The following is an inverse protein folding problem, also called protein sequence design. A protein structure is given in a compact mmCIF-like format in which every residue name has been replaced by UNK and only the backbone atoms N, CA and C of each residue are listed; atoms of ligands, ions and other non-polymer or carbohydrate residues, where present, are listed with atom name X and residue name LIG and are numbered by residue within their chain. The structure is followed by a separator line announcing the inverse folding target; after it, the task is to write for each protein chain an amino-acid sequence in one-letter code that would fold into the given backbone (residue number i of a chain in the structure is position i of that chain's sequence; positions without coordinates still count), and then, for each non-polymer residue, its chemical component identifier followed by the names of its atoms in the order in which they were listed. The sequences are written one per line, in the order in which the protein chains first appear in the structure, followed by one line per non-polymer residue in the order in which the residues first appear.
data_IF_483626286512
#
_entry.id   IF_483626286512
#
_cell.length_a   1.000
_cell.length_b   1.000
_cell.length_c   1.000
_cell.angle_alpha   90.00
_cell.angle_beta   90.00
_cell.angle_gamma   90.00
#
_symmetry.space_group_name_H-M   'P 1'
#
loop_
_entity.id
_entity.type
_entity.pdbx_description
1 polymer ?
#
# COMPACT_ATOMS: atom_id res chain seq x y z
N UNK A 1 -55.30 -15.57 -23.09
CA UNK A 1 -54.53 -16.63 -23.93
C UNK A 1 -53.61 -15.44 -24.46
N UNK A 2 -53.95 -13.93 -24.54
CA UNK A 2 -53.05 -13.10 -24.58
C UNK A 2 -51.78 -13.22 -23.74
N UNK A 3 -51.95 -12.96 -22.97
CA UNK A 3 -50.67 -12.43 -21.69
C UNK A 3 -49.45 -13.92 -21.93
N UNK A 4 -49.95 -14.89 -21.89
CA UNK A 4 -49.41 -16.33 -21.43
C UNK A 4 -47.83 -16.36 -23.01
N UNK A 5 -48.96 -15.64 -24.24
CA UNK A 5 -48.36 -16.02 -25.36
C UNK A 5 -47.12 -15.03 -25.40
N UNK A 6 -47.26 -13.76 -24.33
CA UNK A 6 -46.64 -12.24 -24.63
C UNK A 6 -45.14 -12.62 -23.35
N UNK A 7 -45.66 -13.37 -22.34
CA UNK A 7 -44.40 -13.93 -21.62
C UNK A 7 -43.60 -15.34 -21.96
N UNK A 8 -43.88 -15.88 -22.79
CA UNK A 8 -43.64 -16.89 -23.74
C UNK A 8 -42.00 -16.52 -24.87
N UNK A 9 -42.67 -15.06 -25.55
CA UNK A 9 -42.43 -14.14 -25.52
C UNK A 9 -40.71 -13.85 -25.86
N UNK A 10 -41.24 -12.78 -24.71
CA UNK A 10 -40.60 -12.20 -23.43
C UNK A 10 -39.15 -13.24 -23.15
N UNK A 11 -39.41 -14.40 -22.50
CA UNK A 11 -38.12 -15.61 -22.41
C UNK A 11 -37.70 -15.88 -23.30
N UNK A 12 -38.48 -16.30 -24.25
CA UNK A 12 -37.56 -16.46 -25.51
C UNK A 12 -36.90 -15.48 -26.62
N UNK A 13 -37.24 -14.50 -26.43
CA UNK A 13 -36.13 -13.11 -26.85
C UNK A 13 -34.99 -12.95 -25.32
N UNK A 14 -34.92 -12.99 -24.27
CA UNK A 14 -33.95 -12.86 -23.28
C UNK A 14 -33.10 -13.98 -23.31
N UNK A 15 -33.51 -15.49 -23.65
CA UNK A 15 -33.00 -16.39 -24.04
C UNK A 15 -31.76 -16.20 -25.28
N UNK A 16 -32.45 -15.92 -26.43
CA UNK A 16 -31.66 -15.24 -27.81
C UNK A 16 -30.49 -14.03 -27.11
N UNK A 17 -30.96 -13.43 -26.72
CA UNK A 17 -29.72 -12.60 -26.05
C UNK A 17 -28.69 -12.92 -25.71
N UNK A 18 -29.11 -13.59 -24.45
CA UNK A 18 -27.83 -14.51 -23.45
C UNK A 18 -26.73 -15.09 -24.22
N UNK A 19 -27.66 -15.55 -25.40
CA UNK A 19 -26.78 -16.55 -26.69
C UNK A 19 -26.12 -15.87 -27.43
N UNK A 20 -26.20 -14.90 -27.82
CA UNK A 20 -25.60 -13.55 -28.36
C UNK A 20 -24.32 -13.25 -27.69
N UNK A 21 -24.84 -12.97 -26.33
CA UNK A 21 -23.51 -12.14 -25.82
C UNK A 21 -22.84 -13.77 -25.11
N UNK A 22 -23.27 -14.96 -25.19
CA UNK A 22 -22.26 -16.20 -24.69
C UNK A 22 -21.71 -16.36 -26.28
N UNK A 23 -22.09 -15.93 -27.66
CA UNK A 23 -20.98 -16.34 -28.75
C UNK A 23 -20.06 -15.12 -28.90
N UNK A 24 -20.07 -14.07 -28.23
CA UNK A 24 -19.70 -12.79 -28.65
C UNK A 24 -18.00 -12.74 -28.05
N UNK A 25 -17.37 -13.84 -27.66
CA UNK A 25 -16.50 -13.57 -27.54
C UNK A 25 -15.07 -14.65 -27.99
N UNK A 26 -14.52 -13.87 -29.10
CA UNK A 26 -13.38 -14.15 -30.21
C UNK A 26 -12.37 -14.15 -29.68
N UNK A 27 -12.02 -15.22 -29.16
CA UNK A 27 -10.49 -16.21 -28.52
C UNK A 27 -9.74 -15.42 -29.14
N UNK A 28 -8.53 -14.46 -28.41
CA UNK A 28 -7.56 -14.26 -28.80
C UNK A 28 -6.37 -15.34 -27.71
N UNK A 29 -6.30 -15.88 -28.34
CA UNK A 29 -4.90 -17.04 -27.92
C UNK A 29 -3.67 -16.05 -28.04
N UNK A 30 -2.98 -15.55 -27.27
CA UNK A 30 -1.44 -15.42 -27.51
C UNK A 30 -0.88 -16.16 -26.17
N UNK A 31 -0.63 -17.41 -26.32
CA UNK A 31 0.47 -18.02 -25.27
C UNK A 31 1.75 -17.14 -25.51
N UNK A 32 1.74 -16.56 -24.30
CA UNK A 32 3.03 -16.32 -23.69
C UNK A 32 3.61 -17.00 -22.80
N UNK A 33 3.58 -18.18 -22.55
CA UNK A 33 4.38 -18.85 -21.46
C UNK A 33 5.93 -18.10 -21.61
N UNK A 34 5.69 -16.70 -20.44
CA UNK A 34 7.19 -16.41 -19.88
C UNK A 34 7.05 -16.81 -18.44
N UNK A 35 7.99 -17.84 -18.61
CA UNK A 35 8.81 -18.26 -17.29
C UNK A 35 8.97 -16.72 -16.49
N UNK A 36 8.60 -16.48 -15.56
CA UNK A 36 8.74 -15.57 -14.40
C UNK A 36 10.09 -15.18 -14.38
N UNK A 37 11.09 -14.50 -15.07
CA UNK A 37 12.68 -13.94 -14.58
C UNK A 37 11.96 -12.86 -13.96
N UNK A 38 12.07 -12.67 -12.46
CA UNK A 38 12.40 -11.60 -11.93
C UNK A 38 13.11 -10.60 -12.14
N UNK A 39 12.73 -9.87 -13.25
CA UNK A 39 13.72 -8.89 -13.71
C UNK A 39 14.40 -7.87 -12.61
N UNK A 40 15.55 -8.35 -11.88
CA UNK A 40 15.78 -7.38 -10.94
C UNK A 40 16.95 -6.69 -11.59
N UNK A 41 16.41 -5.03 -12.11
CA UNK A 41 17.38 -4.26 -12.66
C UNK A 41 18.91 -4.08 -11.79
N UNK A 42 19.98 -4.33 -12.87
CA UNK A 42 21.04 -3.51 -12.50
C UNK A 42 21.38 -2.63 -10.87
N UNK A 43 20.19 -1.98 -10.70
CA UNK A 43 20.29 -1.19 -9.60
C UNK A 43 19.49 -1.48 -8.20
N UNK A 44 19.84 -3.04 -7.85
CA UNK A 44 18.83 -3.82 -6.86
C UNK A 44 17.69 -3.69 -6.51
N UNK A 45 16.82 -2.52 -7.46
CA UNK A 45 15.61 -1.90 -7.22
C UNK A 45 14.86 -3.43 -6.95
N UNK A 46 13.50 -3.20 -6.35
CA UNK A 46 12.44 -4.11 -5.68
C UNK A 46 11.52 -4.58 -6.84
N UNK A 47 11.20 -4.82 -7.54
CA UNK A 47 9.44 -4.90 -8.18
C UNK A 47 8.29 -4.77 -6.99
N UNK A 48 7.06 -3.91 -6.76
CA UNK A 48 6.64 -4.19 -6.15
C UNK A 48 5.39 -4.31 -6.55
N UNK A 49 5.27 -3.44 -8.04
CA UNK A 49 3.46 -3.93 -8.97
C UNK A 49 3.81 -2.95 -10.26
N UNK A 50 2.45 -3.24 -10.58
CA UNK A 50 2.30 -1.98 -11.65
C UNK A 50 1.63 -0.80 -11.08
N UNK A 51 2.10 0.30 -11.78
CA UNK A 51 1.61 1.66 -11.41
C UNK A 51 -0.05 1.81 -11.23
N UNK A 52 -0.57 1.38 -12.65
CA UNK A 52 -2.09 1.84 -12.42
C UNK A 52 -2.55 1.04 -11.42
N UNK A 53 -1.82 -0.47 -10.60
CA UNK A 53 -2.87 -1.20 -10.27
C UNK A 53 -2.63 -0.80 -8.57
N UNK A 54 -1.35 -0.36 -8.16
CA UNK A 54 -1.18 0.55 -6.97
C UNK A 54 -2.60 1.88 -7.05
N UNK A 55 -1.72 2.55 -7.39
CA UNK A 55 -2.81 3.90 -8.05
C UNK A 55 -4.34 3.72 -7.70
N UNK A 56 -4.73 2.24 -8.09
CA UNK A 56 -6.20 1.75 -7.94
C UNK A 56 -6.89 1.27 -6.79
N UNK A 57 -5.92 0.42 -6.15
CA UNK A 57 -5.76 -0.21 -4.94
C UNK A 57 -5.75 1.00 -3.49
N UNK A 58 -4.90 1.84 -4.24
CA UNK A 58 -4.22 3.13 -3.28
C UNK A 58 -2.99 2.87 -2.17
N UNK A 59 -3.04 1.26 -1.97
CA UNK A 59 -2.19 0.90 -1.22
C UNK A 59 -1.39 -0.98 -1.51
N UNK A 60 -0.35 -1.12 -1.44
CA UNK A 60 0.30 -2.36 -1.54
C UNK A 60 1.24 -2.68 -0.34
N UNK A 61 1.15 -3.87 0.05
CA UNK A 61 2.64 -4.57 1.36
C UNK A 61 3.49 -5.65 -0.02
N UNK A 62 4.90 -5.16 0.37
CA UNK A 62 5.37 -6.13 -0.82
C UNK A 62 6.86 -6.87 0.64
N UNK A 63 7.68 -7.19 0.54
CA UNK A 63 8.95 -8.04 1.09
C UNK A 63 10.22 -7.22 -0.05
N UNK A 64 10.52 -6.32 0.38
CA UNK A 64 11.88 -5.90 0.16
C UNK A 64 13.66 -6.57 0.96
N UNK A 65 13.85 -7.17 0.41
CA UNK A 65 14.90 -8.48 0.98
C UNK A 65 14.50 -9.22 2.38
N UNK A 66 13.38 -9.34 2.15
CA UNK A 66 12.91 -10.21 3.32
C UNK A 66 12.34 -9.01 4.39
N UNK A 67 12.61 -7.75 4.32
CA UNK A 67 11.38 -6.73 5.68
C UNK A 67 10.16 -6.67 4.82
N UNK A 68 9.19 -6.23 5.26
CA UNK A 68 7.68 -6.32 5.29
C UNK A 68 7.09 -4.54 4.92
N UNK A 69 7.32 -4.09 3.62
CA UNK A 69 7.13 -2.56 3.28
C UNK A 69 6.16 -2.29 2.80
N UNK A 70 5.43 -1.09 3.40
CA UNK A 70 3.64 -0.92 2.77
C UNK A 70 4.05 0.41 1.94
N UNK A 71 3.47 0.22 0.50
CA UNK A 71 3.45 1.14 -0.17
C UNK A 71 2.13 2.10 -0.26
N UNK A 72 2.27 3.47 -0.39
CA UNK A 72 0.98 4.29 -0.29
C UNK A 72 0.97 5.30 -1.78
N UNK A 73 0.18 5.01 -2.06
CA UNK A 73 -0.56 6.14 -3.03
C UNK A 73 -1.47 7.26 -2.57
N UNK A 74 -0.97 8.55 -2.25
CA UNK A 74 -1.71 9.50 -1.89
C UNK A 74 -1.32 10.88 -2.53
N UNK A 75 -2.32 11.71 -3.03
CA UNK A 75 -2.38 12.93 -3.46
C UNK A 75 -1.54 12.96 -4.72
N UNK A 76 -0.92 11.96 -5.53
CA UNK A 76 -0.42 11.40 -7.07
C UNK A 76 0.56 11.61 -6.64
N UNK A 77 1.20 10.90 -5.04
CA UNK A 77 2.74 10.40 -5.04
C UNK A 77 2.88 9.11 -4.04
N UNK A 78 3.73 8.48 -4.41
CA UNK A 78 4.20 7.55 -4.20
C UNK A 78 4.80 7.35 -2.72
N UNK A 79 4.60 6.82 -1.66
CA UNK A 79 5.68 6.65 -0.48
C UNK A 79 5.60 5.62 0.14
N UNK A 80 6.70 5.12 0.37
CA UNK A 80 7.08 3.85 0.83
C UNK A 80 7.63 3.81 2.21
N UNK A 81 7.65 2.62 3.36
CA UNK A 81 7.61 2.85 4.73
C UNK A 81 7.41 1.25 5.70
N UNK A 82 7.83 1.30 6.59
CA UNK A 82 8.08 -0.25 6.96
C UNK A 82 6.46 -0.16 7.62
N UNK A 83 6.24 -1.70 6.87
CA UNK A 83 5.00 -2.27 7.63
C UNK A 83 3.74 -2.06 9.30
N UNK A 84 5.28 -1.65 9.78
CA UNK A 84 5.31 -2.51 11.32
C UNK A 84 5.15 -0.93 11.44
N UNK A 85 4.30 -0.96 12.50
CA UNK A 85 4.27 0.80 13.22
C UNK A 85 5.80 0.60 14.32
N UNK A 86 6.23 2.12 14.50
CA UNK A 86 7.66 2.10 15.21
C UNK A 86 7.07 1.89 16.53
N UNK A 87 6.27 2.14 17.29
CA UNK A 87 5.73 2.26 18.57
C UNK A 87 5.36 0.52 18.96
N UNK A 88 4.25 0.28 18.70
CA UNK A 88 4.25 -1.50 18.72
C UNK A 88 3.93 -2.42 18.01
N UNK A 89 4.27 -2.16 16.47
CA UNK A 89 4.34 -3.03 15.69
C UNK A 89 3.31 -3.26 14.65
N UNK A 90 1.83 -2.31 15.21
CA UNK A 90 0.55 -2.01 14.51
C UNK A 90 1.02 -1.85 12.78
N UNK A 91 -0.27 -2.56 12.10
CA UNK A 91 -0.12 -3.19 10.59
C UNK A 91 -0.71 -1.66 9.80
N UNK A 92 0.82 -0.58 9.84
CA UNK A 92 0.07 0.51 9.25
C UNK A 92 -0.69 0.41 8.03
N UNK A 93 -0.22 -0.36 7.16
CA UNK A 93 -1.44 -1.31 5.36
C UNK A 93 -3.06 -0.59 6.38
N UNK A 94 -3.41 -1.00 7.14
CA UNK A 94 -5.07 -0.84 7.72
C UNK A 94 -5.24 0.80 8.71
N UNK A 95 -4.38 1.50 8.66
CA UNK A 95 -4.37 3.09 9.14
C UNK A 95 -5.14 3.68 8.13
N UNK A 96 -5.51 4.49 8.65
CA UNK A 96 -6.13 5.90 7.90
C UNK A 96 -4.97 6.86 7.45
N UNK A 97 -5.04 7.77 6.29
CA UNK A 97 -4.57 8.46 5.93
C UNK A 97 -5.20 9.91 6.40
N UNK A 98 -4.39 10.72 7.14
CA UNK A 98 -4.81 11.95 7.69
C UNK A 98 -4.22 13.38 6.93
N UNK A 99 -4.28 14.61 6.93
CA UNK A 99 -3.98 15.36 6.71
C UNK A 99 -3.81 16.30 7.97
N UNK A 100 -2.52 16.69 8.66
CA UNK A 100 -2.25 16.66 10.03
C UNK A 100 -0.96 18.04 10.03
N UNK A 101 -1.28 18.77 9.66
CA UNK A 101 -0.04 20.47 10.10
C UNK A 101 -0.40 20.37 8.70
N UNK A 102 -0.66 20.30 7.58
CA UNK A 102 -0.66 20.42 6.15
C UNK A 102 0.36 19.20 6.05
N UNK A 103 0.82 18.46 6.33
CA UNK A 103 1.38 17.11 6.13
C UNK A 103 0.04 15.73 5.90
N UNK A 104 0.49 14.89 4.80
CA UNK A 104 -0.12 13.67 4.81
C UNK A 104 0.51 12.98 5.99
N UNK A 105 -0.45 12.58 6.87
CA UNK A 105 0.14 11.27 7.50
C UNK A 105 -1.09 9.80 8.03
N UNK A 106 0.11 8.65 8.21
CA UNK A 106 -0.55 7.17 8.47
C UNK A 106 -0.98 7.71 9.88
N UNK A 107 -2.21 7.01 10.41
CA UNK A 107 -2.37 7.01 11.40
C UNK A 107 -2.59 5.74 11.85
N UNK A 108 -1.91 4.97 12.51
CA UNK A 108 -1.95 3.78 13.28
C UNK A 108 -2.75 2.92 14.11
N UNK A 109 -3.56 2.46 13.14
CA UNK A 109 -4.82 1.66 13.78
C UNK A 109 -4.63 1.22 15.10
N UNK A 110 -3.69 0.97 15.74
CA UNK A 110 -3.66 0.28 17.08
C UNK A 110 -3.94 1.54 18.34
N UNK A 111 -2.66 2.18 18.35
CA UNK A 111 -2.46 3.26 18.94
C UNK A 111 -2.43 4.55 18.55
N UNK A 112 -3.47 5.09 17.46
CA UNK A 112 -3.38 6.17 16.54
C UNK A 112 -2.12 7.35 16.65
N UNK A 113 -0.94 6.32 16.21
CA UNK A 113 0.44 7.22 16.65
C UNK A 113 0.05 7.86 14.76
N UNK A 114 0.53 8.88 14.70
CA UNK A 114 0.67 10.02 13.90
C UNK A 114 2.09 9.56 13.15
N UNK A 115 2.05 9.10 11.58
CA UNK A 115 3.51 8.42 11.07
C UNK A 115 3.45 9.99 9.70
N UNK A 116 4.73 10.83 9.62
CA UNK A 116 4.07 11.84 8.47
C UNK A 116 4.70 10.82 6.94
N UNK A 117 4.11 11.05 5.98
CA UNK A 117 4.11 9.69 4.94
C UNK A 117 5.40 10.00 3.79
N UNK A 118 5.70 11.41 4.37
CA UNK A 118 7.00 11.98 3.22
C UNK A 118 8.60 11.56 4.20
N UNK A 119 8.20 12.16 5.33
CA UNK A 119 10.06 11.81 6.23
C UNK A 119 9.64 10.83 7.32
N UNK A 120 8.73 9.85 7.53
CA UNK A 120 8.52 8.98 8.61
C UNK A 120 8.21 9.46 10.47
N UNK A 121 8.29 10.35 10.29
CA UNK A 121 8.40 11.65 11.38
C UNK A 121 7.04 11.02 12.54
N UNK A 122 7.17 10.99 13.66
CA UNK A 122 6.51 11.04 14.53
C UNK A 122 6.08 11.98 15.55
N UNK A 123 4.75 12.47 14.71
CA UNK A 123 4.08 13.96 15.46
C UNK A 123 2.93 13.61 16.64
N UNK A 124 3.10 14.43 16.89
CA UNK A 124 2.19 14.29 18.54
C UNK A 124 1.66 16.29 18.86
N UNK A 125 0.58 16.14 19.27
CA UNK A 125 0.39 17.47 19.91
C UNK A 125 0.77 17.59 21.35
N UNK A 126 1.74 19.11 21.82
CA UNK A 126 2.30 19.44 22.87
C UNK A 126 1.72 20.86 23.44
N UNK A 127 1.70 21.14 24.38
CA UNK A 127 1.90 22.76 24.65
C UNK A 127 2.88 22.96 25.57
N UNK A 128 3.23 24.61 25.20
CA UNK A 128 4.57 24.93 25.67
C UNK A 128 4.43 25.17 27.20
N UNK A 129 4.63 24.94 28.42
CA UNK A 129 4.28 25.09 29.77
C UNK A 129 4.80 26.75 29.87
N UNK A 130 5.64 26.94 29.15
CA UNK A 130 6.59 28.55 29.96
C UNK A 130 5.71 29.49 29.22
N UNK A 131 4.31 29.40 28.24
CA UNK A 131 3.61 30.39 27.86
C UNK A 131 2.58 30.84 28.82
N UNK A 132 2.05 31.59 28.90
CA UNK A 132 1.03 32.74 29.29
C UNK A 132 -0.47 31.45 29.04
N UNK A 133 -0.52 31.21 28.22
CA UNK A 133 -2.11 30.68 27.48
C UNK A 133 -1.88 29.74 26.61
N UNK A 134 -0.99 28.34 27.28
CA UNK A 134 -0.55 27.40 26.78
C UNK A 134 -1.34 26.65 25.65
N UNK A 135 -1.55 26.63 24.10
CA UNK A 135 -2.35 26.33 23.25
C UNK A 135 -1.32 24.95 22.35
N UNK A 136 -2.12 23.83 22.26
CA UNK A 136 -1.88 22.92 21.59
C UNK A 136 -0.66 22.99 20.28
N UNK A 137 0.01 22.49 20.07
CA UNK A 137 1.04 22.77 18.32
C UNK A 137 0.94 21.44 18.18
N UNK A 138 1.27 20.96 16.99
CA UNK A 138 2.08 19.98 16.13
C UNK A 138 3.54 20.31 16.81
N UNK A 139 3.77 18.99 17.21
CA UNK A 139 5.73 18.87 16.97
C UNK A 139 5.72 17.53 16.44
N UNK A 140 7.03 16.76 16.65
CA UNK A 140 7.82 16.22 15.95
C UNK A 140 8.65 15.23 16.88
N UNK A 141 8.80 14.16 17.21
CA UNK A 141 9.79 13.11 17.52
C UNK A 141 10.83 13.02 16.74
N UNK A 142 11.26 13.54 15.66
CA UNK A 142 11.97 13.34 14.79
C UNK A 142 11.56 11.95 14.02
N UNK A 143 12.48 11.28 12.89
CA UNK A 143 12.50 10.50 12.13
C UNK A 143 12.55 9.41 12.94
N UNK A 144 11.03 8.31 12.47
CA UNK A 144 10.60 7.31 13.71
C UNK A 144 10.16 5.90 12.96
N UNK A 145 9.83 5.91 11.60
CA UNK A 145 9.52 5.23 11.09
C UNK A 145 10.68 5.03 9.48
N UNK A 146 11.12 3.94 9.22
CA UNK A 146 12.16 4.26 8.32
C UNK A 146 11.16 4.28 6.57
N UNK A 147 11.53 5.57 6.08
CA UNK A 147 10.85 5.78 4.38
C UNK A 147 11.74 4.66 3.40
N UNK A 148 11.53 4.27 2.91
CA UNK A 148 11.82 3.40 1.59
C UNK A 148 11.47 4.07 -0.15
N UNK A 149 12.93 4.49 -0.90
CA UNK A 149 12.89 5.31 -2.19
C UNK A 149 12.08 4.54 -2.99
N UNK A 150 10.67 5.28 -3.53
CA UNK A 150 10.32 4.61 -4.65
C UNK A 150 11.06 5.24 -6.06
N UNK A 151 10.88 4.34 -6.67
CA UNK A 151 11.62 4.56 -8.00
C UNK A 151 10.49 4.23 -9.46
N UNK A 152 10.01 5.32 -9.97
CA UNK A 152 8.37 4.67 -11.29
C UNK A 152 9.39 4.77 -12.50
N UNK A 153 9.16 3.32 -13.31
CA UNK A 153 9.72 3.45 -14.56
C UNK A 153 9.04 2.27 -15.44
N UNK A 154 8.91 3.03 -16.73
CA UNK A 154 8.11 2.39 -17.73
C UNK A 154 6.62 1.24 -17.10
N UNK A 155 5.61 2.02 -16.33
CA UNK A 155 4.71 1.91 -15.70
C UNK A 155 4.52 0.99 -14.30
N UNK A 156 5.86 1.07 -14.08
CA UNK A 156 6.15 -0.32 -12.70
C UNK A 156 6.58 0.41 -11.62
N UNK A 157 6.51 0.33 -10.12
CA UNK A 157 6.97 0.43 -9.45
C UNK A 157 7.84 -0.37 -8.27
N UNK A 158 8.72 0.38 -8.01
CA UNK A 158 10.11 0.24 -7.63
C UNK A 158 10.11 0.43 -6.24
N UNK A 159 10.86 -0.16 -5.24
CA UNK A 159 11.44 0.01 -3.85
C UNK A 159 12.95 -0.25 -4.23
N UNK A 160 13.65 0.56 -3.57
CA UNK A 160 15.62 0.56 -3.01
C UNK A 160 15.55 -0.52 -1.90
N UNK A 161 16.30 -1.03 -2.38
CA UNK A 161 16.84 -1.67 -0.53
C UNK A 161 17.20 -0.31 0.24
N UNK A 162 16.77 -0.81 1.93
CA UNK A 162 17.25 0.13 2.68
C UNK A 162 18.61 -0.05 3.06
N UNK A 163 18.95 1.60 3.34
CA UNK A 163 20.56 1.70 3.48
C UNK A 163 20.10 1.68 5.24
N UNK A 164 21.32 0.17 5.89
CA UNK A 164 21.17 0.58 7.19
C UNK A 164 22.22 1.26 8.00
N UNK A 165 22.61 1.80 7.25
CA UNK A 165 24.01 2.87 8.13
C UNK A 165 23.39 3.70 9.41
N UNK A 166 22.35 4.19 8.96
CA UNK A 166 21.18 5.11 10.12
C UNK A 166 20.12 3.84 10.39
N UNK A 167 20.00 3.87 11.84
CA UNK A 167 18.93 3.42 12.37
C UNK A 167 17.36 3.89 12.58
N UNK A 168 16.43 3.32 12.55
CA UNK A 168 15.10 3.86 13.60
C UNK A 168 14.06 2.92 13.94
N UNK A 169 13.78 3.60 14.96
CA UNK A 169 12.86 2.89 15.91
C UNK A 169 11.56 1.25 15.10
N UNK A 170 11.80 1.84 13.80
CA UNK A 170 10.59 0.98 13.35
C UNK A 170 11.96 -0.38 12.45
N UNK A 171 12.74 -0.41 13.13
CA UNK A 171 13.96 -1.57 12.68
C UNK A 171 13.33 -3.15 13.22
N UNK A 172 13.40 -2.31 15.01
CA UNK A 172 13.09 -3.71 15.98
C UNK A 172 12.03 -4.49 15.49
N UNK A 173 10.58 -3.79 15.06
CA UNK A 173 9.57 -4.18 14.62
C UNK A 173 9.36 -4.98 12.92
N UNK A 174 10.75 -4.40 11.97
CA UNK A 174 10.88 -5.05 10.99
C UNK A 174 11.29 -6.15 10.92
N UNK A 175 12.47 -5.97 12.05
CA UNK A 175 13.24 -7.43 12.30
C UNK A 175 12.23 -8.67 13.05
N UNK A 176 11.75 -7.52 14.03
CA UNK A 176 10.60 -9.29 14.72
C UNK A 176 9.93 -9.60 14.24
N UNK A 177 9.37 -9.10 13.28
CA UNK A 177 8.30 -10.06 12.14
C UNK A 177 8.89 -10.92 11.12
N UNK A 178 9.97 -10.17 10.40
CA UNK A 178 10.52 -11.05 9.85
C UNK A 178 10.74 -12.67 10.55
N UNK A 179 11.13 -12.64 11.47
CA UNK A 179 11.61 -13.87 12.81
C UNK A 179 11.03 -14.84 12.83
N UNK A 180 10.13 -14.02 13.08
CA UNK A 180 8.32 -14.58 13.54
C UNK A 180 8.41 -15.43 12.14
N UNK A 181 8.34 -15.23 10.89
CA UNK A 181 7.75 -15.31 10.01
C UNK A 181 8.74 -16.91 9.62
N UNK A 182 9.89 -16.43 9.43
CA UNK A 182 11.21 -18.15 9.39
C UNK A 182 11.23 -18.71 10.66
N UNK A 183 10.50 -18.52 11.77
CA UNK A 183 9.90 -19.72 12.87
C UNK A 183 9.29 -20.43 12.62
N UNK A 184 8.14 -19.51 12.02
CA UNK A 184 6.67 -20.06 11.39
C UNK A 184 6.83 -21.36 10.17
N UNK A 185 7.96 -21.07 9.40
CA UNK A 185 8.48 -21.95 7.96
C UNK A 185 8.84 -23.13 8.66
N UNK A 186 9.58 -23.36 9.82
CA UNK A 186 10.12 -24.69 9.86
C UNK A 186 9.09 -25.47 10.89
#
# INVERSE_FOLDING_TARGET
MLDLMILSLHFFICFLISLAIWRGREDVDLHSSSTGTVETRPDGLILIGKEDDIKKSQRVTAKVDGREVVVFYHEGKFHAMDSRCYHEGGALRLGDIEDIDGQACIVCPWHKYIITLETGEGLYEGTDPSEPSPTPQWRSKGVKQRIHKVTIDSGNVYVSPPDFSVKFDSDYFAEKYRKNELDLEK
#
